data_IF_357992111309
#
_entry.id   IF_357992111309
#
_cell.length_a   1.000
_cell.length_b   1.000
_cell.length_c   1.000
_cell.angle_alpha   90.00
_cell.angle_beta   90.00
_cell.angle_gamma   90.00
#
_symmetry.space_group_name_H-M   'P 1'
#
loop_
_entity.id
_entity.type
_entity.pdbx_description
1 polymer ?
#
# COMPACT_ATOMS: atom_id res chain seq x y z
N UNK A 1 20.38 -6.88 6.42
CA UNK A 1 19.30 -5.64 5.45
C UNK A 1 20.00 -4.64 4.73
N UNK A 2 18.74 -4.23 3.71
CA UNK A 2 19.49 -2.97 2.96
C UNK A 2 19.90 -2.32 3.58
N UNK A 3 20.76 -1.18 3.34
CA UNK A 3 20.44 0.24 4.11
C UNK A 3 19.56 1.22 3.63
N UNK A 4 18.18 0.71 3.00
CA UNK A 4 17.35 1.61 2.57
C UNK A 4 16.12 0.92 3.42
N UNK A 5 15.99 0.25 3.79
CA UNK A 5 15.02 -0.48 4.41
C UNK A 5 15.19 -0.20 5.83
N UNK A 6 16.47 -0.15 6.39
CA UNK A 6 17.23 0.09 7.63
C UNK A 6 16.33 1.85 8.33
N UNK A 7 16.93 2.43 6.84
CA UNK A 7 16.42 3.81 6.67
C UNK A 7 15.02 4.35 6.73
N UNK A 8 14.27 3.44 6.57
CA UNK A 8 12.66 3.01 6.52
C UNK A 8 12.21 3.01 7.75
N UNK A 9 12.85 1.56 8.08
CA UNK A 9 12.01 1.29 9.92
C UNK A 9 12.46 2.88 10.57
N UNK A 10 13.31 3.23 10.52
CA UNK A 10 13.76 4.39 11.34
C UNK A 10 12.85 5.34 11.26
N UNK A 11 12.76 6.32 9.97
CA UNK A 11 11.59 6.97 10.22
C UNK A 11 10.67 6.51 9.90
N UNK A 12 10.14 5.72 9.68
CA UNK A 12 8.71 5.03 9.88
C UNK A 12 8.68 4.99 12.09
N UNK A 13 9.55 4.59 12.82
CA UNK A 13 9.44 4.87 14.20
C UNK A 13 9.55 6.01 14.47
N UNK A 14 10.26 6.80 13.81
CA UNK A 14 10.42 8.44 14.75
C UNK A 14 9.26 9.35 14.15
N UNK A 15 8.75 8.84 13.16
CA UNK A 15 7.74 9.51 12.88
C UNK A 15 5.93 9.06 13.20
N UNK A 16 6.19 7.78 13.47
CA UNK A 16 4.80 7.12 14.03
C UNK A 16 4.17 7.85 14.55
N UNK A 17 2.89 8.41 14.87
CA UNK A 17 1.75 8.84 15.83
C UNK A 17 1.31 8.03 16.81
N UNK A 18 0.26 8.16 17.69
CA UNK A 18 -0.31 7.53 18.30
C UNK A 18 -1.40 6.53 16.79
N UNK A 19 -1.90 5.27 17.63
CA UNK A 19 -2.71 4.82 16.62
C UNK A 19 -3.80 5.58 16.88
N UNK A 20 -4.68 5.58 15.80
CA UNK A 20 -5.72 6.58 15.64
C UNK A 20 -7.43 5.13 15.33
N UNK A 21 -8.22 5.47 15.17
CA UNK A 21 -9.54 4.92 15.83
C UNK A 21 -9.57 3.68 14.28
N UNK A 22 -9.67 2.54 15.30
CA UNK A 22 -9.60 1.30 14.01
C UNK A 22 -7.84 0.87 14.01
N UNK A 23 -6.99 1.11 14.88
CA UNK A 23 -5.65 0.62 15.43
C UNK A 23 -4.59 1.36 14.11
N UNK A 24 -4.66 1.90 13.13
CA UNK A 24 -4.18 2.29 12.48
C UNK A 24 -2.81 3.40 12.79
N UNK A 25 -1.69 3.21 12.13
CA UNK A 25 -0.70 4.12 12.86
C UNK A 25 -0.26 5.23 11.68
N UNK A 26 -0.35 6.01 11.22
CA UNK A 26 0.36 7.04 10.81
C UNK A 26 1.46 7.21 10.58
N UNK A 27 2.41 7.20 10.00
CA UNK A 27 4.05 7.39 9.64
C UNK A 27 4.68 7.65 8.62
N UNK A 28 5.12 8.51 8.48
CA UNK A 28 6.39 9.05 7.05
C UNK A 28 7.28 8.68 6.38
N UNK A 29 7.37 7.81 5.21
CA UNK A 29 8.37 6.95 4.75
C UNK A 29 9.02 7.91 3.58
N UNK A 30 10.41 7.30 3.70
CA UNK A 30 11.21 8.17 2.74
C UNK A 30 10.94 7.43 0.82
N UNK A 31 10.48 8.04 0.29
CA UNK A 31 10.75 6.98 -1.16
C UNK A 31 11.66 7.40 -1.79
N UNK A 32 12.21 6.60 -2.65
CA UNK A 32 13.35 6.97 -4.03
C UNK A 32 12.54 7.99 -4.68
N UNK A 33 11.46 7.25 -5.42
CA UNK A 33 10.67 7.58 -6.39
C UNK A 33 9.10 7.28 -6.03
N UNK A 34 8.24 8.39 -6.84
CA UNK A 34 6.44 7.74 -6.85
C UNK A 34 6.57 6.47 -7.39
N UNK A 35 7.21 5.94 -8.46
CA UNK A 35 7.33 5.34 -9.47
C UNK A 35 7.41 3.74 -8.43
N UNK A 36 8.52 3.55 -8.04
CA UNK A 36 9.21 2.71 -7.57
C UNK A 36 7.91 2.31 -5.92
N UNK A 37 7.96 3.21 -5.32
CA UNK A 37 6.76 3.25 -3.99
C UNK A 37 5.48 2.62 -4.38
N UNK A 38 4.90 3.16 -5.82
CA UNK A 38 3.70 2.86 -5.95
C UNK A 38 3.55 1.13 -6.78
N UNK A 39 4.73 0.86 -7.20
CA UNK A 39 5.01 -0.85 -7.06
C UNK A 39 4.96 -1.94 -5.98
N UNK A 40 5.28 -1.14 -4.83
CA UNK A 40 5.71 -1.62 -3.42
C UNK A 40 4.05 -1.88 -2.70
N UNK A 41 3.38 -0.78 -3.29
CA UNK A 41 1.92 -0.75 -2.33
C UNK A 41 1.04 -1.66 -2.24
N UNK A 42 0.91 -2.60 -3.07
CA UNK A 42 -0.29 -3.63 -3.76
C UNK A 42 0.21 -4.78 -2.66
N UNK A 43 1.58 -5.01 -2.55
CA UNK A 43 2.68 -6.12 -1.44
C UNK A 43 1.72 -6.52 -0.26
N UNK A 44 1.34 -5.29 0.75
CA UNK A 44 0.49 -5.10 1.54
C UNK A 44 -1.09 -4.91 2.13
N UNK A 45 -1.57 -5.09 0.58
CA UNK A 45 -3.20 -4.89 0.71
C UNK A 45 -4.14 -3.81 1.12
N UNK A 46 -4.87 -4.40 2.45
CA UNK A 46 -5.68 -3.26 2.87
C UNK A 46 -5.18 -2.84 4.07
N UNK A 47 -4.08 -3.71 4.53
CA UNK A 47 -3.15 -3.28 5.84
C UNK A 47 -2.39 -1.61 5.57
N UNK A 48 -1.89 -1.37 4.41
CA UNK A 48 -1.57 -0.17 4.19
C UNK A 48 -2.06 0.52 3.30
N UNK A 49 -1.89 1.74 3.43
CA UNK A 49 -2.44 2.59 2.46
C UNK A 49 -0.89 4.27 2.50
N UNK A 50 -1.01 4.76 1.06
CA UNK A 50 -0.50 6.18 0.61
C UNK A 50 -1.45 7.04 1.00
N UNK A 51 -1.97 8.66 1.42
CA UNK A 51 -2.80 8.86 1.28
C UNK A 51 -1.78 10.66 0.49
N UNK A 52 -0.59 10.59 0.38
CA UNK A 52 0.39 11.15 -0.52
C UNK A 52 1.76 10.74 -0.51
N UNK A 53 2.53 11.42 -1.75
CA UNK A 53 1.56 12.08 -2.38
C UNK A 53 0.29 11.76 -3.46
N UNK A 54 -0.68 12.45 -4.01
CA UNK A 54 -1.63 11.94 -4.19
C UNK A 54 -1.82 11.07 -5.70
N UNK A 55 -0.88 11.05 -6.10
CA UNK A 55 -0.12 9.58 -7.06
C UNK A 55 -0.01 8.77 -6.90
N UNK A 56 0.21 8.41 -5.46
CA UNK A 56 0.45 6.95 -4.88
C UNK A 56 -0.69 6.44 -4.69
N UNK A 57 -2.09 7.35 -4.69
CA UNK A 57 -3.04 6.74 -4.41
C UNK A 57 -3.94 6.20 -5.86
N UNK A 58 -3.63 6.75 -7.04
CA UNK A 58 -4.14 6.56 -8.38
C UNK A 58 -3.08 5.16 -9.24
N UNK A 59 -1.82 5.14 -8.89
CA UNK A 59 -1.11 4.31 -9.42
C UNK A 59 -1.52 2.69 -9.04
N UNK A 60 -1.81 2.71 -7.67
CA UNK A 60 -1.38 1.66 -7.34
C UNK A 60 -3.07 0.92 -7.30
N UNK A 61 -4.47 1.89 -7.02
CA UNK A 61 -5.47 1.63 -7.69
C UNK A 61 -5.81 1.03 -9.09
N UNK A 62 -5.13 1.72 -9.91
CA UNK A 62 -5.18 1.54 -11.51
C UNK A 62 -4.46 -0.06 -11.54
N UNK A 63 -3.55 -0.28 -10.87
CA UNK A 63 -2.61 -1.63 -10.79
C UNK A 63 -3.51 -2.61 -10.28
N UNK A 64 -4.39 -2.90 -9.23
CA UNK A 64 -5.39 -3.27 -8.50
C UNK A 64 -6.58 -3.84 -9.29
N UNK A 65 -7.23 -2.74 -9.43
CA UNK A 65 -8.36 -2.66 -10.51
C UNK A 65 -7.94 -3.58 -12.19
N UNK A 66 -6.53 -3.38 -12.21
CA UNK A 66 -6.54 -4.36 -13.79
C UNK A 66 -6.34 -5.65 -13.34
N UNK A 67 -5.47 -5.81 -11.98
CA UNK A 67 -5.29 -7.58 -11.59
C UNK A 67 -7.08 -7.99 -11.24
N UNK A 68 -7.63 -7.44 -10.60
CA UNK A 68 -8.97 -7.91 -10.56
C UNK A 68 -9.68 -7.64 -11.58
N UNK A 69 -9.82 -7.08 -12.57
CA UNK A 69 -10.42 -7.41 -13.69
C UNK A 69 -9.39 -9.15 -14.16
N UNK A 70 -8.21 -9.31 -14.01
CA UNK A 70 -7.88 -10.31 -14.42
C UNK A 70 -7.68 -11.80 -14.07
N UNK A 71 -8.11 -11.52 -12.60
CA UNK A 71 -8.24 -12.70 -11.51
C UNK A 71 -9.49 -12.79 -11.47
N UNK A 72 -10.62 -11.69 -10.96
CA UNK A 72 -11.58 -12.06 -10.28
C UNK A 72 -12.57 -12.46 -11.28
N UNK A 73 -12.36 -12.96 -12.18
CA UNK A 73 -13.36 -14.16 -13.03
C UNK A 73 -13.43 -15.44 -12.38
N UNK A 74 -12.73 -15.54 -11.62
CA UNK A 74 -12.84 -16.90 -11.02
C UNK A 74 -13.96 -16.45 -9.34
N UNK A 75 -13.85 -15.59 -8.51
CA UNK A 75 -14.34 -15.54 -7.64
C UNK A 75 -16.23 -15.25 -7.77
N UNK A 76 -15.92 -14.90 -9.30
CA UNK A 76 -17.84 -14.68 -9.61
C UNK A 76 -18.55 -15.53 -10.40
N UNK A 77 -18.06 -16.75 -10.14
CA UNK A 77 -19.21 -18.10 -10.56
C UNK A 77 -20.23 -17.61 -9.38
N UNK A 78 -21.42 -17.24 -10.16
CA UNK A 78 -22.42 -17.21 -9.25
C UNK A 78 -22.62 -19.10 -8.49
N UNK A 79 -22.84 -19.63 -7.13
CA UNK A 79 -22.79 -20.65 -6.34
C UNK A 79 -24.49 -20.69 -6.86
N UNK A 80 -24.60 -21.63 -8.21
CA UNK A 80 -25.28 -22.52 -8.46
C UNK A 80 -26.18 -23.35 -7.37
N UNK A 81 -26.44 -23.06 -6.43
CA UNK A 81 -27.81 -24.03 -5.90
C UNK A 81 -29.02 -24.07 -6.64
#
# INVERSE_FOLDING_TARGET
MEPAVVRAVRAARDTAGAPGPGGRVEAVLPIESVEHAAGLLPGPGAEAEAPAPTQLRALPASAVAALAETYGGAARRPSGV
#
